data_IF_445046091640
#
_entry.id   IF_445046091640
#
_cell.length_a   1.000
_cell.length_b   1.000
_cell.length_c   1.000
_cell.angle_alpha   90.00
_cell.angle_beta   90.00
_cell.angle_gamma   90.00
#
_symmetry.space_group_name_H-M   'P 1'
#
loop_
_entity.id
_entity.type
_entity.pdbx_description
1 polymer ?
#
# COMPACT_ATOMS: atom_id res chain seq x y z
N UNK A 1 -4.03 26.94 -5.27
CA UNK A 1 -4.96 25.33 -4.13
C UNK A 1 -5.63 24.84 -5.66
N UNK A 2 -5.39 23.75 -5.14
CA UNK A 2 -6.19 22.57 -5.89
C UNK A 2 -7.31 21.93 -5.01
N UNK A 3 -8.17 21.32 -6.34
CA UNK A 3 -9.82 20.28 -5.80
C UNK A 3 -9.22 18.94 -6.40
N UNK A 4 -8.91 17.90 -5.27
CA UNK A 4 -8.52 16.86 -5.36
C UNK A 4 -9.45 15.82 -5.11
N UNK A 5 -9.97 14.52 -5.30
CA UNK A 5 -10.53 13.79 -5.02
C UNK A 5 -10.04 12.32 -4.19
N UNK A 6 -10.35 11.75 -3.23
CA UNK A 6 -9.21 11.22 -2.66
C UNK A 6 -10.62 9.90 -2.59
N UNK A 7 -10.47 8.50 -3.67
CA UNK A 7 -11.65 7.48 -3.44
C UNK A 7 -11.79 6.96 -2.22
N UNK A 8 -10.72 6.90 -2.04
CA UNK A 8 -10.35 5.53 -0.41
C UNK A 8 -9.83 6.31 0.90
N UNK A 9 -10.13 6.84 1.86
CA UNK A 9 -9.57 7.06 3.11
C UNK A 9 -9.28 5.87 3.85
N UNK A 10 -8.22 5.36 3.96
CA UNK A 10 -8.06 3.97 4.23
C UNK A 10 -7.00 5.00 5.07
N UNK A 11 -6.02 4.21 5.97
CA UNK A 11 -4.87 4.70 6.94
C UNK A 11 -4.01 5.27 5.85
N UNK A 12 -3.73 4.67 5.19
CA UNK A 12 -3.34 5.56 4.31
C UNK A 12 -3.27 6.58 3.58
N UNK A 13 -4.76 6.75 2.69
CA UNK A 13 -5.61 7.27 1.84
C UNK A 13 -5.79 9.08 3.00
N UNK A 14 -6.36 8.31 4.36
CA UNK A 14 -6.39 9.46 4.74
C UNK A 14 -5.47 10.88 5.45
N UNK A 15 -4.20 9.91 5.69
CA UNK A 15 -2.79 10.48 6.06
C UNK A 15 -2.70 11.43 5.14
N UNK A 16 -2.38 11.22 3.64
CA UNK A 16 -2.19 12.05 3.01
C UNK A 16 -3.31 13.12 2.14
N UNK A 17 -4.86 12.57 2.45
CA UNK A 17 -5.38 13.53 2.60
C UNK A 17 -5.25 14.66 3.73
N UNK A 18 -4.99 14.18 4.85
CA UNK A 18 -4.89 14.96 5.63
C UNK A 18 -3.92 16.24 5.31
N UNK A 19 -2.33 15.69 4.92
CA UNK A 19 -1.51 16.40 4.47
C UNK A 19 -1.74 17.22 3.36
N UNK A 20 -2.73 17.27 2.64
CA UNK A 20 -2.96 18.19 1.49
C UNK A 20 -3.97 19.21 1.64
N UNK A 21 -4.77 18.72 3.01
CA UNK A 21 -5.91 19.57 3.41
C UNK A 21 -4.99 20.72 4.44
N UNK A 22 -4.05 19.91 5.28
CA UNK A 22 -3.02 21.12 5.81
C UNK A 22 -2.37 22.57 5.05
N UNK A 23 -2.52 22.24 3.52
CA UNK A 23 -1.55 22.95 2.48
C UNK A 23 -2.78 23.69 1.93
N UNK A 24 -3.95 24.15 2.27
CA UNK A 24 -5.44 24.40 1.75
C UNK A 24 -5.88 24.04 0.31
N UNK A 25 -5.23 22.85 0.11
CA UNK A 25 -6.02 22.19 -0.95
C UNK A 25 -7.40 21.79 -0.69
N UNK A 26 -8.37 21.85 -1.02
CA UNK A 26 -10.37 21.14 -0.78
C UNK A 26 -9.44 19.03 -1.38
N UNK A 27 -9.72 18.36 -0.49
CA UNK A 27 -9.73 17.01 -0.56
C UNK A 27 -11.46 16.57 -0.84
N UNK A 28 -11.61 16.06 -1.59
CA UNK A 28 -12.89 15.29 -1.67
C UNK A 28 -13.04 13.90 -1.19
N UNK A 29 -13.87 13.19 -0.95
CA UNK A 29 -13.93 11.73 -0.83
C UNK A 29 -15.57 11.17 -0.72
N UNK A 30 -15.19 10.07 -1.36
CA UNK A 30 -16.24 9.66 -1.39
C UNK A 30 -17.21 8.81 -0.26
N UNK A 31 -18.16 9.19 0.62
CA UNK A 31 -19.02 8.41 1.80
C UNK A 31 -19.55 7.22 1.38
N UNK A 32 -20.23 7.15 0.01
CA UNK A 32 -21.51 5.82 0.37
C UNK A 32 -20.71 4.73 0.29
N UNK A 33 -21.26 3.43 0.82
CA UNK A 33 -20.57 2.43 0.68
C UNK A 33 -19.21 2.22 1.63
N UNK A 34 -18.84 3.20 2.47
CA UNK A 34 -18.03 3.38 3.30
C UNK A 34 -17.99 3.11 4.71
N UNK A 35 -16.95 1.83 5.25
CA UNK A 35 -17.07 1.84 6.90
C UNK A 35 -16.86 3.20 7.38
N UNK A 36 -17.70 2.76 9.20
CA UNK A 36 -17.74 4.04 9.94
C UNK A 36 -16.36 4.63 10.54
N UNK A 37 -15.22 3.42 10.15
CA UNK A 37 -14.07 3.60 10.06
C UNK A 37 -13.22 4.84 9.46
N UNK A 38 -13.85 4.24 7.74
CA UNK A 38 -12.99 5.29 7.18
C UNK A 38 -13.73 6.69 7.52
N UNK A 39 -14.81 6.86 7.43
CA UNK A 39 -15.88 8.06 7.56
C UNK A 39 -15.18 9.14 8.85
N UNK A 40 -14.80 8.14 9.86
CA UNK A 40 -13.98 9.14 11.31
C UNK A 40 -12.45 9.35 10.77
N UNK A 41 -12.02 8.65 9.41
CA UNK A 41 -10.28 8.57 9.16
C UNK A 41 -10.65 10.11 8.26
N UNK A 42 -11.38 10.12 7.85
CA UNK A 42 -11.84 11.16 6.30
C UNK A 42 -12.17 12.54 7.54
N UNK A 43 -13.28 12.84 8.42
CA UNK A 43 -13.18 13.51 9.31
C UNK A 43 -12.39 14.11 9.84
N UNK A 44 -11.29 13.15 10.34
CA UNK A 44 -9.80 13.59 11.07
C UNK A 44 -9.06 13.84 10.24
N UNK A 45 -9.22 14.25 9.06
CA UNK A 45 -8.01 14.23 7.89
C UNK A 45 -8.74 15.43 7.32
N UNK A 46 -9.46 16.02 7.93
CA UNK A 46 -9.99 17.26 7.22
C UNK A 46 -11.10 16.79 6.24
N UNK A 47 -11.49 15.57 5.38
CA UNK A 47 -12.31 16.08 3.97
C UNK A 47 -13.44 16.22 3.66
N UNK A 48 -13.63 16.54 2.79
CA UNK A 48 -15.39 16.85 2.32
C UNK A 48 -15.33 15.86 1.96
N UNK A 49 -17.06 15.55 2.18
CA UNK A 49 -17.89 14.30 1.53
C UNK A 49 -18.60 15.13 0.49
N UNK A 50 -18.24 14.19 -0.57
CA UNK A 50 -19.11 14.08 -1.63
C UNK A 50 -19.68 12.67 -2.70
N UNK A 51 -21.00 12.73 -2.62
CA UNK A 51 -21.40 11.36 -3.78
C UNK A 51 -22.48 12.35 -4.92
N UNK A 52 -21.26 13.36 -4.82
CA UNK A 52 -22.26 13.91 -6.20
C UNK A 52 -21.14 14.09 -7.52
N UNK A 53 -21.45 13.02 -8.50
CA UNK A 53 -20.43 13.11 -9.28
C UNK A 53 -19.66 14.12 -10.11
N UNK A 54 -20.78 15.45 -10.25
CA UNK A 54 -20.24 16.94 -10.80
C UNK A 54 -19.30 18.10 -9.98
N UNK A 55 -18.98 16.80 -8.66
CA UNK A 55 -18.25 17.66 -7.62
C UNK A 55 -16.61 16.61 -8.43
N UNK A 56 -16.57 15.69 -8.54
CA UNK A 56 -15.43 15.03 -8.90
C UNK A 56 -15.32 15.19 -10.53
N UNK A 57 -15.98 15.49 -11.33
CA UNK A 57 -15.44 16.25 -12.75
C UNK A 57 -14.76 17.26 -12.50
N UNK A 58 -15.14 18.02 -11.45
CA UNK A 58 -13.78 19.02 -11.44
C UNK A 58 -12.85 19.01 -10.73
N UNK A 59 -12.40 17.87 -10.44
CA UNK A 59 -11.30 17.75 -9.34
C UNK A 59 -9.97 17.70 -10.22
N UNK A 60 -8.67 18.46 -9.89
CA UNK A 60 -7.80 18.80 -10.70
C UNK A 60 -7.03 16.99 -10.51
N UNK A 61 -6.96 16.66 -9.45
CA UNK A 61 -6.35 14.91 -9.40
C UNK A 61 -7.59 14.67 -8.66
N UNK A 62 -7.79 12.94 -9.75
CA UNK A 62 -8.46 11.69 -8.64
C UNK A 62 -6.93 11.01 -8.21
N UNK A 63 -7.52 10.24 -6.92
CA UNK A 63 -6.18 9.78 -6.18
C UNK A 63 -7.06 8.74 -6.00
N UNK A 64 -6.36 7.04 -6.75
CA UNK A 64 -6.54 6.02 -6.23
C UNK A 64 -6.26 5.32 -5.76
N UNK A 65 -5.89 5.20 -4.30
CA UNK A 65 -5.68 4.09 -3.08
C UNK A 65 -6.17 3.19 -2.79
N UNK A 66 -6.42 2.06 -2.95
CA UNK A 66 -7.10 0.88 -2.52
C UNK A 66 -6.20 -0.68 -2.18
N UNK A 67 -6.76 -1.79 -2.00
CA UNK A 67 -6.01 -2.94 -1.70
C UNK A 67 -6.25 -3.22 -3.33
N UNK A 68 -4.59 -3.85 -3.93
CA UNK A 68 -4.55 -4.43 -5.22
C UNK A 68 -5.64 -5.03 -6.23
N UNK A 69 -6.19 -5.89 -5.42
CA UNK A 69 -7.46 -6.75 -5.85
C UNK A 69 -8.77 -5.43 -6.36
N UNK A 70 -8.96 -4.27 -5.98
CA UNK A 70 -9.88 -3.33 -6.42
C UNK A 70 -9.16 -1.98 -7.39
N UNK A 71 -8.05 -2.30 -7.83
CA UNK A 71 -7.11 -1.09 -9.29
C UNK A 71 -8.33 -0.96 -10.04
N UNK A 72 -8.93 -2.12 -10.83
CA UNK A 72 -9.84 -2.31 -12.32
C UNK A 72 -10.24 -1.80 -12.04
N UNK A 73 -11.37 -1.97 -10.78
CA UNK A 73 -12.47 -1.29 -10.66
C UNK A 73 -13.12 -0.18 -10.46
N UNK A 74 -11.86 -0.10 -9.46
CA UNK A 74 -12.14 1.53 -9.10
C UNK A 74 -11.50 2.56 -10.33
N UNK A 75 -10.89 2.27 -10.99
CA UNK A 75 -10.33 2.79 -12.76
C UNK A 75 -11.47 2.83 -13.34
N UNK A 76 -12.03 1.63 -13.50
CA UNK A 76 -13.46 1.51 -14.35
C UNK A 76 -14.52 2.62 -13.70
N UNK A 77 -14.44 2.40 -12.66
CA UNK A 77 -15.68 3.47 -11.78
C UNK A 77 -15.43 4.83 -12.46
N UNK A 78 -14.23 5.41 -12.32
CA UNK A 78 -13.58 6.78 -13.03
C UNK A 78 -14.18 7.36 -14.49
N UNK A 79 -13.84 6.39 -14.86
CA UNK A 79 -14.15 5.86 -16.36
C UNK A 79 -15.72 6.27 -16.81
N UNK A 80 -16.59 5.32 -16.16
CA UNK A 80 -18.10 5.20 -15.87
C UNK A 80 -18.71 6.87 -15.56
N UNK A 81 -17.71 7.86 -14.83
CA UNK A 81 -18.56 8.89 -14.48
C UNK A 81 -17.73 9.95 -15.05
N UNK A 82 -17.37 9.72 -16.50
CA UNK A 82 -16.50 10.76 -17.58
C UNK A 82 -15.92 11.51 -16.76
N UNK A 83 -15.05 11.52 -15.89
CA UNK A 83 -13.76 12.34 -15.34
C UNK A 83 -12.75 12.57 -16.38
N UNK A 84 -12.62 13.61 -16.80
CA UNK A 84 -11.48 14.04 -17.42
C UNK A 84 -10.25 14.41 -17.50
N UNK A 85 -9.69 15.02 -16.07
CA UNK A 85 -8.76 15.16 -15.26
C UNK A 85 -7.63 13.99 -15.38
N UNK A 86 -6.72 14.24 -14.23
CA UNK A 86 -5.59 13.43 -14.11
C UNK A 86 -5.69 12.51 -12.95
N UNK A 87 -5.72 11.06 -13.34
CA UNK A 87 -5.83 10.14 -12.30
C UNK A 87 -4.41 9.80 -11.85
N UNK A 88 -4.40 9.54 -10.66
CA UNK A 88 -3.06 9.06 -9.80
C UNK A 88 -2.96 7.99 -9.15
N UNK A 89 -2.99 6.60 -9.65
CA UNK A 89 -2.65 5.21 -10.00
C UNK A 89 -1.60 5.12 -8.30
N UNK A 90 -2.44 5.04 -7.10
CA UNK A 90 -1.79 5.25 -5.88
C UNK A 90 -1.74 3.85 -5.31
N UNK A 91 -1.78 2.62 -6.32
CA UNK A 91 -2.03 1.32 -5.59
C UNK A 91 -0.62 0.50 -5.41
N UNK A 92 -0.94 -0.70 -5.10
CA UNK A 92 0.47 -1.48 -4.89
C UNK A 92 0.47 -2.53 -5.66
N UNK A 93 0.32 -2.20 -6.92
CA UNK A 93 0.35 -3.10 -8.28
C UNK A 93 1.56 -3.14 -8.93
N UNK A 94 1.54 -4.40 -9.56
CA UNK A 94 2.94 -4.59 -10.46
C UNK A 94 2.85 -3.22 -11.65
N UNK A 95 3.98 -2.75 -12.36
CA UNK A 95 4.42 -2.02 -13.30
C UNK A 95 3.63 -2.61 -14.99
N UNK A 96 3.44 -3.65 -14.88
CA UNK A 96 2.64 -4.05 -16.32
C UNK A 96 1.08 -4.04 -15.63
N UNK A 97 0.57 -4.14 -14.85
CA UNK A 97 -0.42 -3.85 -14.22
C UNK A 97 -1.20 -2.34 -14.39
N UNK A 98 -0.51 -1.84 -14.10
CA UNK A 98 -0.40 -0.25 -13.74
C UNK A 98 -0.54 0.13 -15.17
N UNK A 99 0.18 -0.30 -16.17
CA UNK A 99 0.19 0.12 -17.98
C UNK A 99 -0.88 -0.38 -18.00
N UNK A 100 -1.49 -1.36 -17.88
CA UNK A 100 -2.14 -2.08 -18.68
C UNK A 100 -3.87 -1.28 -17.94
N UNK A 101 -4.18 -0.36 -16.78
CA UNK A 101 -4.91 0.17 -16.36
C UNK A 101 -5.14 1.54 -17.03
N UNK A 102 -3.71 1.94 -17.12
CA UNK A 102 -3.35 3.25 -17.56
C UNK A 102 -4.01 3.24 -19.20
N UNK A 103 -3.71 2.20 -20.25
CA UNK A 103 -4.25 2.47 -21.07
C UNK A 103 -5.77 2.35 -21.13
N UNK A 104 -6.31 1.97 -20.45
CA UNK A 104 -7.92 1.71 -20.52
C UNK A 104 -8.19 3.48 -19.83
N UNK A 105 -8.06 4.24 -19.16
CA UNK A 105 -7.87 5.38 -18.56
C UNK A 105 -7.49 6.65 -19.83
N UNK A 106 -6.74 6.53 -20.87
CA UNK A 106 -5.98 6.96 -21.61
C UNK A 106 -6.82 6.76 -22.56
N UNK A 107 -7.40 5.34 -22.99
CA UNK A 107 -8.25 5.43 -24.15
C UNK A 107 -9.64 6.79 -23.79
N UNK A 108 -10.02 6.93 -22.57
CA UNK A 108 -11.23 7.46 -22.32
C UNK A 108 -10.76 9.05 -22.32
N UNK A 109 -9.85 9.42 -22.29
CA UNK A 109 -9.38 10.77 -22.00
C UNK A 109 -8.72 11.04 -20.66
N UNK A 110 -8.46 9.91 -20.07
CA UNK A 110 -8.15 10.67 -19.03
C UNK A 110 -6.13 10.28 -18.38
N UNK A 111 -6.15 11.39 -18.17
CA UNK A 111 -4.51 11.47 -17.97
C UNK A 111 -4.29 10.76 -16.59
N UNK A 112 -2.62 9.68 -16.91
CA UNK A 112 -2.55 9.42 -15.72
C UNK A 112 -1.08 9.44 -15.33
N UNK A 113 -1.09 9.73 -13.69
CA UNK A 113 0.54 9.30 -13.42
C UNK A 113 0.50 8.07 -12.27
N UNK A 114 1.88 7.50 -12.73
CA UNK A 114 2.01 6.34 -11.50
C UNK A 114 2.61 7.06 -10.32
N UNK A 115 1.16 6.17 -8.99
CA UNK A 115 2.43 7.30 -7.61
C UNK A 115 1.80 6.01 -6.48
N UNK A 116 3.27 6.04 -6.37
CA UNK A 116 3.83 4.95 -5.34
C UNK A 116 4.08 5.57 -3.65
N UNK A 117 3.13 5.50 -3.22
CA UNK A 117 3.23 5.35 -1.66
C UNK A 117 4.57 4.14 -0.77
N UNK A 118 5.44 4.96 -0.66
CA UNK A 118 6.90 4.19 0.42
C UNK A 118 6.96 4.51 1.92
N UNK A 119 6.82 3.96 2.18
CA UNK A 119 6.68 4.26 4.08
C UNK A 119 5.29 4.23 4.72
N UNK A 120 4.93 4.45 6.10
CA UNK A 120 4.03 4.44 6.83
C UNK A 120 2.98 5.51 6.70
N UNK A 121 1.58 5.66 6.86
CA UNK A 121 0.99 6.83 7.11
C UNK A 121 1.73 8.27 8.49
N UNK A 122 1.55 9.00 7.51
CA UNK A 122 1.73 10.26 8.25
C UNK A 122 0.86 11.81 8.62
N UNK A 123 0.89 11.71 9.76
CA UNK A 123 0.06 13.22 10.07
C UNK A 123 0.59 13.98 9.97
N UNK A 124 0.17 15.54 9.82
CA UNK A 124 0.95 17.24 10.20
C UNK A 124 0.88 17.08 11.31
N UNK A 125 0.50 16.14 12.79
CA UNK A 125 0.96 16.44 13.99
C UNK A 125 2.70 15.36 14.27
N UNK A 126 2.36 14.46 12.72
CA UNK A 126 4.33 13.99 13.48
C UNK A 126 5.27 14.53 13.35
N UNK A 127 5.31 15.55 12.55
CA UNK A 127 6.26 16.74 12.57
C UNK A 127 7.62 16.40 11.85
N UNK A 128 7.74 15.35 11.72
CA UNK A 128 8.64 14.88 10.51
C UNK A 128 8.42 13.98 9.83
N UNK A 129 9.60 14.48 8.65
CA UNK A 129 9.40 13.31 7.05
C UNK A 129 10.04 11.96 7.02
N UNK A 130 8.58 10.95 6.74
CA UNK A 130 8.86 9.89 7.03
C UNK A 130 8.64 8.89 5.98
N UNK A 131 7.60 9.50 5.19
CA UNK A 131 7.67 8.54 4.14
C UNK A 131 8.11 9.12 2.56
N UNK A 132 7.48 8.38 1.05
CA UNK A 132 7.61 9.12 -0.01
C UNK A 132 6.07 8.76 -0.76
N UNK A 133 6.39 9.41 -1.75
CA UNK A 133 5.60 9.22 -2.81
C UNK A 133 6.45 9.51 -3.99
N UNK A 134 6.86 8.09 -4.20
CA UNK A 134 7.49 8.05 -5.74
C UNK A 134 6.51 8.39 -6.62
N UNK A 135 6.60 9.01 -7.60
CA UNK A 135 5.74 9.28 -8.68
C UNK A 135 6.40 9.30 -10.38
N UNK A 136 5.44 8.80 -11.34
CA UNK A 136 6.36 8.64 -12.87
C UNK A 136 5.12 8.68 -13.81
N UNK A 137 5.47 9.62 -14.84
CA UNK A 137 4.64 9.75 -16.17
C UNK A 137 4.66 11.38 -16.34
N UNK A 138 3.57 11.44 -17.19
CA UNK A 138 3.75 12.83 -17.75
C UNK A 138 3.14 14.06 -16.82
N UNK A 139 3.83 15.45 -16.75
CA UNK A 139 3.15 16.34 -15.88
C UNK A 139 3.48 16.32 -14.42
N UNK A 140 4.59 15.04 -14.08
CA UNK A 140 4.44 14.40 -12.92
C UNK A 140 4.93 15.71 -11.48
N UNK A 141 5.53 16.62 -12.12
CA UNK A 141 6.22 17.66 -11.30
C UNK A 141 5.29 18.77 -10.39
N UNK A 142 4.23 18.82 -11.04
CA UNK A 142 2.91 19.29 -10.61
C UNK A 142 2.63 18.80 -9.35
N UNK A 143 2.11 17.69 -9.36
CA UNK A 143 1.99 16.63 -8.71
C UNK A 143 3.24 16.46 -7.22
N UNK A 144 4.13 15.89 -7.53
CA UNK A 144 4.94 16.20 -6.60
C UNK A 144 4.83 17.02 -6.08
N UNK A 145 5.06 18.08 -6.26
CA UNK A 145 5.11 19.64 -5.92
C UNK A 145 4.11 20.32 -4.66
N UNK A 146 2.50 19.20 -4.67
CA UNK A 146 1.94 19.04 -3.87
C UNK A 146 2.43 18.80 -2.37
N UNK A 147 3.42 18.10 -2.10
CA UNK A 147 3.47 17.85 -1.27
C UNK A 147 5.09 18.36 -0.77
N UNK A 148 5.54 19.45 -1.12
CA UNK A 148 6.25 20.46 -0.20
C UNK A 148 5.91 20.86 0.98
N UNK A 149 6.84 20.53 1.91
CA UNK A 149 7.11 21.05 2.87
C UNK A 149 5.29 20.17 3.88
N UNK A 150 5.37 18.87 3.52
CA UNK A 150 4.26 18.19 3.77
C UNK A 150 5.06 16.72 4.95
N UNK A 151 4.48 16.18 5.36
CA UNK A 151 5.04 14.99 5.85
C UNK A 151 5.29 13.62 5.00
N UNK A 152 5.11 13.96 3.66
CA UNK A 152 5.48 13.13 2.46
C UNK A 152 6.54 13.91 1.76
N UNK A 153 7.40 13.18 1.07
CA UNK A 153 8.03 14.18 -0.22
C UNK A 153 7.67 13.43 -1.32
N UNK A 154 7.75 14.48 -2.02
CA UNK A 154 7.16 13.94 -3.36
C UNK A 154 8.84 13.75 -4.30
N UNK A 155 8.39 12.27 -4.90
CA UNK A 155 9.74 12.00 -5.38
C UNK A 155 9.50 11.73 -7.26
N UNK A 156 10.04 12.33 -7.71
CA UNK A 156 9.94 12.37 -9.30
C UNK A 156 10.84 11.20 -9.72
N UNK A 157 10.66 9.86 -10.39
CA UNK A 157 11.10 9.19 -10.57
C UNK A 157 11.75 9.13 -12.36
N UNK A 158 10.81 9.18 -13.07
CA UNK A 158 11.11 9.51 -14.56
C UNK A 158 9.57 10.20 -15.08
N UNK A 159 9.73 9.97 -16.16
CA UNK A 159 7.86 10.33 -16.97
C UNK A 159 7.79 9.26 -17.52
N UNK A 160 8.33 7.75 -17.57
CA UNK A 160 7.74 6.44 -18.05
C UNK A 160 6.88 6.03 -16.91
N UNK A 161 5.91 5.24 -16.89
CA UNK A 161 4.53 5.10 -16.33
C UNK A 161 5.01 3.82 -16.02
N UNK A 162 4.79 3.33 -14.84
CA UNK A 162 5.11 1.88 -13.91
C UNK A 162 6.51 2.06 -13.28
N UNK A 163 7.31 3.19 -13.24
CA UNK A 163 8.81 3.19 -12.66
C UNK A 163 8.55 3.48 -11.43
N UNK A 164 7.83 4.50 -10.65
CA UNK A 164 7.20 4.44 -9.47
C UNK A 164 6.67 3.41 -8.94
N UNK A 165 5.80 2.43 -9.38
CA UNK A 165 5.40 0.93 -9.09
C UNK A 165 6.55 0.10 -9.13
N UNK A 166 7.33 0.05 -10.06
CA UNK A 166 9.05 -0.65 -9.73
C UNK A 166 10.07 -0.65 -9.00
N UNK A 167 9.81 0.67 -8.30
CA UNK A 167 10.70 1.16 -7.30
C UNK A 167 10.06 0.40 -6.58
N UNK A 168 8.68 1.28 -5.96
CA UNK A 168 8.35 0.26 -4.85
C UNK A 168 7.84 -1.21 -4.65
N UNK A 169 7.99 -1.64 -5.59
CA UNK A 169 7.71 -3.19 -6.06
C UNK A 169 9.31 -3.78 -5.38
N UNK A 170 10.26 -3.28 -5.83
CA UNK A 170 11.58 -4.08 -5.40
C UNK A 170 12.00 -2.92 -4.01
N UNK A 171 11.62 -1.98 -3.95
CA UNK A 171 11.40 -1.70 -2.16
C UNK A 171 10.99 -2.79 -1.07
N UNK A 172 9.81 -2.80 -1.29
CA UNK A 172 8.98 -3.90 -0.99
C UNK A 172 9.27 -4.91 -0.60
N UNK A 173 9.77 -6.12 -1.57
CA UNK A 173 10.38 -7.42 -1.75
C UNK A 173 11.32 -7.22 -0.67
N UNK A 174 12.19 -6.10 -0.74
CA UNK A 174 13.39 -6.62 0.81
C UNK A 174 12.13 -6.39 2.20
N UNK A 175 11.62 -5.48 2.37
CA UNK A 175 11.03 -4.65 3.54
C UNK A 175 9.72 -6.05 4.00
N UNK A 176 9.21 -6.45 3.47
CA UNK A 176 8.22 -7.59 3.52
C UNK A 176 8.60 -8.71 3.13
N UNK A 177 9.20 -8.93 2.05
CA UNK A 177 10.09 -10.44 2.07
C UNK A 177 10.81 -10.68 3.30
N UNK A 178 11.50 -10.07 3.88
CA UNK A 178 12.55 -10.07 4.86
C UNK A 178 11.76 -10.58 6.60
N UNK A 179 10.34 -9.84 6.47
CA UNK A 179 9.38 -10.03 7.33
C UNK A 179 9.08 -11.81 7.38
N UNK A 180 8.48 -11.94 6.29
CA UNK A 180 8.13 -13.06 5.72
C UNK A 180 9.22 -14.27 6.19
N UNK A 181 9.81 -13.88 5.80
CA UNK A 181 11.10 -15.15 5.50
C UNK A 181 11.47 -15.25 7.74
N UNK A 182 11.52 -14.02 8.10
CA UNK A 182 12.21 -13.99 9.50
C UNK A 182 11.05 -14.91 10.16
N UNK A 183 9.59 -15.35 10.25
CA UNK A 183 8.27 -15.46 10.20
C UNK A 183 8.38 -16.74 10.04
N UNK A 184 8.71 -17.49 9.09
CA UNK A 184 9.13 -18.95 8.21
C UNK A 184 9.98 -19.80 9.33
N UNK A 185 11.09 -18.55 9.38
CA UNK A 185 12.54 -19.19 10.02
C UNK A 185 12.24 -19.21 11.59
N UNK A 186 11.06 -18.79 12.19
CA UNK A 186 11.03 -19.01 13.77
C UNK A 186 10.15 -20.18 13.30
N UNK A 187 8.82 -20.13 12.42
CA UNK A 187 8.05 -20.83 12.37
C UNK A 187 8.87 -22.78 12.21
N UNK A 188 9.30 -22.73 11.52
CA UNK A 188 10.81 -24.29 11.04
C UNK A 188 11.33 -24.16 12.52
N UNK A 189 11.87 -23.53 13.07
CA UNK A 189 12.88 -23.40 13.69
C UNK A 189 12.02 -24.17 15.25
N UNK A 190 10.90 -23.55 15.29
CA UNK A 190 9.77 -24.27 16.38
C UNK A 190 9.48 -25.41 16.41
N UNK A 191 9.28 -25.74 14.96
CA UNK A 191 8.30 -27.06 14.68
C UNK A 191 9.91 -28.54 14.99
N UNK A 192 11.28 -27.93 14.44
CA UNK A 192 12.37 -28.63 14.47
C UNK A 192 12.84 -28.95 16.12
N UNK A 193 12.32 -27.71 17.13
CA UNK A 193 12.55 -28.25 18.45
C UNK A 193 14.06 -27.29 18.60
N UNK A 194 14.31 -26.13 17.27
CA UNK A 194 15.98 -25.87 18.01
C UNK A 194 15.98 -24.28 17.92
N UNK A 195 14.30 -23.91 18.14
CA UNK A 195 14.35 -22.30 18.24
C UNK A 195 15.34 -21.44 19.17
N UNK A 196 15.40 -22.37 20.26
CA UNK A 196 16.15 -21.54 21.12
C UNK A 196 18.02 -21.25 21.00
N UNK A 197 18.39 -22.68 20.16
CA UNK A 197 19.40 -22.70 20.11
C UNK A 197 19.77 -21.45 18.91
N UNK A 198 18.42 -21.11 17.80
CA UNK A 198 19.16 -20.15 16.93
C UNK A 198 18.62 -18.81 17.49
N UNK A 199 17.99 -18.51 18.89
CA UNK A 199 17.49 -17.32 19.32
C UNK A 199 19.32 -16.68 19.72
N UNK A 200 19.53 -18.07 20.70
CA UNK A 200 21.44 -18.24 21.03
C UNK A 200 22.42 -17.34 19.80
N UNK A 201 22.11 -18.07 19.14
CA UNK A 201 23.29 -17.75 17.59
C UNK A 201 22.80 -15.90 17.14
N UNK A 202 21.46 -15.58 17.45
CA UNK A 202 21.71 -14.50 17.21
C UNK A 202 21.73 -13.16 17.67
N UNK A 203 21.74 -13.66 19.58
CA UNK A 203 21.87 -12.42 20.73
C UNK A 203 20.72 -12.11 21.16
N UNK A 204 20.13 -11.73 21.98
CA UNK A 204 19.41 -11.13 22.83
C UNK A 204 18.84 -9.82 22.08
N UNK A 205 19.24 -8.86 21.30
CA UNK A 205 19.19 -7.83 20.55
C UNK A 205 18.58 -8.21 19.47
N UNK A 206 19.31 -9.08 18.78
CA UNK A 206 19.10 -9.29 17.21
C UNK A 206 17.06 -10.05 17.35
N UNK A 207 17.54 -11.12 18.25
CA UNK A 207 16.13 -12.12 18.68
C UNK A 207 15.38 -10.86 18.42
N UNK A 208 14.81 -9.94 19.83
CA UNK A 208 13.71 -9.67 20.18
C UNK A 208 13.87 -8.45 18.97
N UNK A 209 15.06 -7.45 17.93
CA UNK A 209 14.23 -6.99 16.47
C UNK A 209 13.66 -8.20 15.73
N UNK A 210 13.78 -9.32 15.65
CA UNK A 210 13.15 -9.98 15.19
C UNK A 210 11.70 -10.25 15.12
N UNK A 211 11.46 -10.79 16.57
CA UNK A 211 10.06 -11.19 17.41
C UNK A 211 9.68 -9.76 16.89
N UNK A 212 9.66 -8.40 17.23
CA UNK A 212 9.21 -7.30 16.99
C UNK A 212 8.76 -7.39 15.77
N UNK A 213 9.73 -7.61 14.82
CA UNK A 213 9.46 -7.29 13.52
C UNK A 213 8.40 -7.63 12.55
N UNK A 214 8.45 -9.61 13.45
CA UNK A 214 6.89 -10.16 12.82
C UNK A 214 5.96 -9.29 13.18
N UNK A 215 5.77 -9.68 14.98
CA UNK A 215 4.46 -9.17 15.49
C UNK A 215 3.85 -7.76 15.31
N UNK A 216 4.67 -7.08 15.14
CA UNK A 216 4.01 -5.30 14.51
C UNK A 216 3.75 -5.66 12.97
N UNK A 217 3.79 -6.54 12.82
CA UNK A 217 3.39 -6.47 11.07
C UNK A 217 1.82 -7.46 10.73
N UNK A 218 1.78 -8.25 12.07
CA UNK A 218 1.19 -9.59 12.10
C UNK A 218 -0.59 -8.97 11.74
N UNK A 219 -1.03 -7.84 12.22
CA UNK A 219 -2.30 -7.51 11.89
C UNK A 219 -2.71 -6.64 10.65
N UNK A 220 -1.75 -6.34 9.63
CA UNK A 220 -1.33 -6.61 8.43
C UNK A 220 -1.15 -7.02 6.94
N UNK A 221 -0.59 -8.24 7.46
CA UNK A 221 -0.83 -9.62 6.60
C UNK A 221 -1.71 -9.65 5.92
N UNK A 222 -2.44 -9.77 6.59
CA UNK A 222 -3.46 -10.23 5.22
C UNK A 222 -3.40 -9.05 3.87
N UNK A 223 -2.81 -7.83 3.57
CA UNK A 223 -3.02 -7.33 2.52
C UNK A 223 -1.33 -7.22 2.27
N UNK A 224 -0.23 -7.61 3.02
CA UNK A 224 0.73 -8.25 2.68
C UNK A 224 0.89 -9.35 1.54
N UNK A 225 -0.01 -10.62 1.76
CA UNK A 225 0.14 -11.73 1.26
C UNK A 225 -0.41 -11.20 -0.72
N UNK A 226 -1.56 -9.93 -0.71
CA UNK A 226 -1.95 -9.43 -2.77
C UNK A 226 -0.10 -8.60 -2.65
N UNK A 227 0.18 -7.47 -1.91
CA UNK A 227 1.19 -7.34 -2.21
C UNK A 227 2.65 -7.91 -2.81
N UNK A 228 2.52 -8.91 -2.37
CA UNK A 228 3.82 -10.22 -2.11
C UNK A 228 3.81 -11.28 -3.89
N UNK A 229 2.61 -10.90 -4.19
CA UNK A 229 1.89 -11.64 -5.66
C UNK A 229 2.13 -10.68 -6.63
N UNK A 230 2.32 -9.46 -6.25
CA UNK A 230 2.63 -8.38 -7.30
C UNK A 230 3.74 -8.48 -7.35
N UNK A 231 4.99 -8.25 -6.27
CA UNK A 231 6.21 -8.09 -6.58
C UNK A 231 6.77 -9.26 -7.08
N UNK A 232 6.20 -10.73 -6.90
CA UNK A 232 6.34 -12.11 -7.66
C UNK A 232 6.27 -11.90 -9.31
N UNK A 233 5.16 -11.25 -9.64
CA UNK A 233 5.13 -10.61 -11.04
C UNK A 233 5.66 -10.01 -11.29
N UNK A 234 6.22 -8.98 -10.44
CA UNK A 234 7.03 -7.71 -11.05
C UNK A 234 8.38 -8.49 -11.57
N UNK A 235 8.95 -9.28 -10.68
CA UNK A 235 10.49 -10.02 -10.66
C UNK A 235 10.34 -11.08 -12.13
N UNK A 236 9.12 -12.10 -12.09
CA UNK A 236 8.39 -12.56 -13.20
C UNK A 236 8.79 -12.02 -14.84
N UNK A 237 8.88 -10.76 -14.94
CA UNK A 237 8.06 -9.88 -15.98
C UNK A 237 9.65 -9.54 -16.69
N UNK A 238 10.60 -9.09 -15.50
CA UNK A 238 11.88 -9.04 -15.52
C UNK A 238 12.81 -10.23 -16.15
N UNK A 239 12.24 -11.63 -15.64
CA UNK A 239 13.05 -13.14 -16.27
C UNK A 239 13.70 -13.34 -14.71
N UNK A 240 13.69 -12.61 -13.90
CA UNK A 240 13.92 -13.21 -11.88
C UNK A 240 13.18 -13.91 -11.49
N UNK A 241 13.64 -14.34 -10.25
CA UNK A 241 13.25 -15.76 -10.04
C UNK A 241 11.96 -15.05 -8.68
N UNK A 242 11.20 -15.64 -9.32
CA UNK A 242 9.87 -14.73 -8.50
C UNK A 242 9.23 -15.65 -7.19
N UNK A 243 9.66 -16.96 -7.29
CA UNK A 243 9.09 -18.17 -6.66
C UNK A 243 8.57 -17.48 -4.70
N UNK A 244 10.21 -16.93 -4.69
CA UNK A 244 11.06 -16.40 -3.27
C UNK A 244 9.38 -15.60 -3.00
N UNK A 245 8.92 -14.65 -3.79
CA UNK A 245 8.00 -13.84 -3.34
C UNK A 245 6.66 -14.30 -3.22
N UNK A 246 6.39 -15.52 -4.09
CA UNK A 246 5.18 -16.25 -3.60
C UNK A 246 4.85 -16.93 -2.88
N UNK A 247 6.11 -17.93 -1.99
CA UNK A 247 6.49 -18.52 -1.19
C UNK A 247 5.96 -17.06 0.44
N UNK A 248 6.34 -16.24 0.14
CA UNK A 248 5.88 -15.06 1.20
C UNK A 248 4.54 -14.92 1.34
N UNK A 249 4.29 -14.89 -0.34
CA UNK A 249 3.12 -14.58 0.12
C UNK A 249 1.70 -15.67 1.09
N UNK A 250 2.32 -16.89 0.81
CA UNK A 250 1.33 -17.91 1.62
C UNK A 250 1.97 -17.74 3.00
N UNK A 251 3.03 -17.24 3.17
CA UNK A 251 3.17 -16.52 4.38
C UNK A 251 2.58 -15.96 5.62
N UNK A 252 1.91 -15.02 4.35
CA UNK A 252 1.24 -14.25 5.06
C UNK A 252 0.01 -14.28 5.21
N UNK A 253 -0.79 -15.12 4.31
CA UNK A 253 -2.07 -15.67 4.24
C UNK A 253 -2.19 -16.74 5.36
N UNK A 254 -1.28 -17.64 5.81
CA UNK A 254 -1.28 -17.96 7.45
C UNK A 254 -1.41 -16.94 9.01
N UNK A 255 -1.26 -15.82 8.57
CA UNK A 255 -1.62 -15.00 9.48
C UNK A 255 -2.53 -13.99 9.20
N UNK A 256 -3.50 -14.30 8.21
CA UNK A 256 -4.66 -13.45 8.39
C UNK A 256 -5.93 -13.62 9.32
N UNK A 257 -5.64 -14.39 10.20
CA UNK A 257 -6.59 -14.22 11.14
C UNK A 257 -6.27 -13.35 12.24
N UNK A 258 -5.05 -12.65 12.22
CA UNK A 258 -4.54 -11.77 12.86
C UNK A 258 -4.93 -10.45 12.86
N UNK A 259 -6.03 -10.27 11.13
CA UNK A 259 -5.96 -8.93 10.91
C UNK A 259 -7.19 -8.38 11.99
N UNK A 260 -6.86 -6.95 12.02
CA UNK A 260 -7.72 -6.19 13.29
C UNK A 260 -7.36 -6.53 13.98
N UNK A 261 -6.71 -7.09 14.48
CA UNK A 261 -6.06 -7.12 16.14
C UNK A 261 -5.75 -5.96 16.40
N UNK A 262 -6.50 -5.65 17.97
CA UNK A 262 -5.90 -4.45 18.37
C UNK A 262 -4.72 -4.55 19.18
N UNK A 263 -4.05 -5.38 19.99
CA UNK A 263 -3.34 -5.84 20.56
C UNK A 263 -2.19 -6.68 19.66
N UNK A 264 -0.87 -6.62 19.80
CA UNK A 264 0.10 -7.26 19.36
C UNK A 264 0.11 -8.14 19.79
N UNK A 265 -0.15 -9.71 19.11
CA UNK A 265 -0.11 -11.06 19.18
C UNK A 265 1.35 -11.56 19.59
N UNK A 266 1.37 -12.12 20.61
CA UNK A 266 2.57 -12.77 21.26
C UNK A 266 3.70 -13.36 19.67
N UNK A 267 4.52 -13.92 19.96
CA UNK A 267 5.24 -14.72 19.08
C UNK A 267 4.55 -16.25 18.87
N UNK A 268 4.22 -16.81 20.32
CA UNK A 268 3.81 -18.54 20.14
C UNK A 268 2.61 -18.38 19.74
N UNK A 269 1.61 -17.26 19.32
CA UNK A 269 0.39 -17.38 18.94
C UNK A 269 0.35 -17.34 17.53
N UNK A 270 1.42 -16.25 17.18
CA UNK A 270 2.09 -16.16 15.83
C UNK A 270 2.23 -17.31 14.99
N UNK A 271 3.13 -18.28 16.02
CA UNK A 271 3.82 -19.29 15.69
C UNK A 271 2.68 -20.79 15.23
N UNK A 272 1.52 -20.67 16.16
CA UNK A 272 0.44 -21.86 16.35
C UNK A 272 -0.06 -21.29 14.93
N UNK A 273 -0.48 -19.74 14.41
CA UNK A 273 -1.25 -19.98 13.21
C UNK A 273 -0.07 -20.07 11.93
N UNK A 274 1.49 -19.83 11.94
CA UNK A 274 2.31 -20.56 11.03
C UNK A 274 2.16 -22.27 10.85
N UNK A 275 2.15 -22.79 11.77
CA UNK A 275 2.12 -24.28 12.25
C UNK A 275 0.40 -25.14 11.56
N UNK A 276 -0.01 -24.41 11.60
CA UNK A 276 -1.89 -25.12 11.07
C UNK A 276 -1.75 -25.13 10.21
N UNK A 277 -1.84 -26.48 9.49
CA UNK A 277 -2.01 -26.99 8.19
C UNK A 277 -3.45 -27.11 7.80
N UNK A 278 -3.84 -26.00 7.74
CA UNK A 278 -5.10 -25.61 6.66
C UNK A 278 -4.76 -25.33 4.87
N UNK A 279 -3.91 -25.63 4.48
CA UNK A 279 -3.93 -26.12 3.13
C UNK A 279 -4.68 -26.91 2.36
N UNK A 280 -6.02 -26.46 2.22
CA UNK A 280 -6.47 -27.04 1.11
C UNK A 280 -5.37 -26.97 -0.03
N UNK A 281 -5.08 -28.25 -0.33
CA UNK A 281 -4.45 -27.27 -1.96
C UNK A 281 -5.77 -27.63 -2.88
N UNK A 282 -5.44 -26.12 -3.50
CA UNK A 282 -6.57 -25.86 -4.83
C UNK A 282 -6.47 -26.46 -5.79
#
# INVERSE_FOLDING_TARGET
MSRIGLLHPGAMGASIGAQLTSKTHTVLWWPDGRSGRSAKRAEQAGLTPSSQIDDWLTADYVISICPPDAAESVAQSVIDWGYQGTLIEANAISPMRLRDIAKKLEASGIQVIDGSVIGGPVWPSDGALSSVIACSGREVDAFAALFEETGFEGMVVSTELGDASSLKMVFAALTKGSIALVAEILNVAEQLGVRSELEKLWGDQATQQRHNQVSTNAAKAWRFAGEMREISQTFSEVGAASGFHEAAALVFERLESHKDWVERPSLDALLTSLSSQDIEEK
#
